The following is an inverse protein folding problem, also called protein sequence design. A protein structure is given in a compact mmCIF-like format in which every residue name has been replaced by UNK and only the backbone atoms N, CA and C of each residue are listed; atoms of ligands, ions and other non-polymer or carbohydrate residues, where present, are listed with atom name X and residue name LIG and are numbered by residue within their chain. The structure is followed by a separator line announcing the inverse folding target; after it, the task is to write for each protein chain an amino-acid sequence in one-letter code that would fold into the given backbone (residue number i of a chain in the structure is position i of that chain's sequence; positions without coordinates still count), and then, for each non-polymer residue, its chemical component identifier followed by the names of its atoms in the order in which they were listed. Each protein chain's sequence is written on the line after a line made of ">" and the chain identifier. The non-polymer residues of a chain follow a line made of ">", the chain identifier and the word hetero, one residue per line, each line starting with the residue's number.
data_IF_875936304104
#
_entry.id   IF_875936304104
#
_cell.length_a   1.000
_cell.length_b   1.000
_cell.length_c   1.000
_cell.angle_alpha   90.00
_cell.angle_beta   90.00
_cell.angle_gamma   90.00
#
_symmetry.space_group_name_H-M   'P 1'
#
loop_
_entity.id
_entity.type
_entity.pdbx_description
1 polymer ?
#
# COMPACT_ATOMS: atom_id res chain seq x y z
N UNK A 1 -49.31 -21.07 -52.83
CA UNK A 1 -48.31 -21.74 -52.20
C UNK A 1 -48.20 -23.07 -51.84
N UNK A 2 -47.12 -23.44 -52.57
CA UNK A 2 -47.02 -24.88 -52.19
C UNK A 2 -47.06 -25.40 -50.92
N UNK A 3 -47.73 -26.45 -50.62
CA UNK A 3 -47.67 -27.13 -48.94
C UNK A 3 -46.32 -27.36 -48.53
N UNK A 4 -45.37 -27.31 -49.29
CA UNK A 4 -43.60 -26.84 -49.06
C UNK A 4 -43.58 -25.78 -48.54
N UNK A 5 -44.08 -25.13 -48.44
CA UNK A 5 -43.21 -23.05 -48.75
C UNK A 5 -43.52 -22.81 -47.14
N UNK A 6 -45.70 -23.55 -47.13
CA UNK A 6 -45.93 -23.87 -45.74
C UNK A 6 -45.27 -23.56 -44.55
N UNK A 7 -45.04 -24.97 -44.59
CA UNK A 7 -44.05 -25.61 -44.03
C UNK A 7 -43.28 -25.08 -43.07
N UNK A 8 -41.99 -24.34 -44.27
CA UNK A 8 -40.74 -23.97 -44.24
C UNK A 8 -41.13 -22.51 -43.61
N UNK A 9 -41.97 -21.63 -43.90
CA UNK A 9 -42.34 -20.13 -43.14
C UNK A 9 -42.71 -20.63 -41.42
N UNK A 10 -43.51 -21.48 -41.25
CA UNK A 10 -43.88 -21.97 -40.00
C UNK A 10 -42.40 -22.65 -39.32
N UNK A 11 -41.80 -23.53 -39.54
CA UNK A 11 -40.51 -23.70 -38.89
C UNK A 11 -39.31 -22.48 -38.86
N UNK A 12 -39.38 -21.82 -39.69
CA UNK A 12 -38.40 -20.59 -39.57
C UNK A 12 -39.35 -19.67 -38.36
N UNK A 13 -40.13 -19.79 -38.43
CA UNK A 13 -41.00 -18.38 -37.42
C UNK A 13 -40.88 -19.09 -36.43
N UNK A 14 -40.86 -20.51 -35.83
CA UNK A 14 -40.55 -20.71 -34.42
C UNK A 14 -39.28 -21.17 -34.44
N UNK A 15 -37.81 -21.20 -35.10
CA UNK A 15 -36.75 -21.32 -34.98
C UNK A 15 -36.52 -20.11 -34.12
N UNK A 16 -36.38 -18.86 -35.61
CA UNK A 16 -36.04 -17.56 -35.20
C UNK A 16 -36.28 -16.81 -33.63
N UNK A 17 -37.33 -17.49 -32.98
CA UNK A 17 -37.71 -16.70 -31.46
C UNK A 17 -36.22 -17.51 -30.51
N UNK A 18 -36.53 -18.91 -31.14
CA UNK A 18 -35.76 -20.17 -29.83
C UNK A 18 -34.47 -19.69 -30.05
N UNK A 19 -33.65 -19.30 -31.10
CA UNK A 19 -32.28 -19.45 -31.25
C UNK A 19 -31.95 -17.66 -30.95
N UNK A 20 -33.21 -16.67 -30.80
CA UNK A 20 -32.87 -15.28 -30.07
C UNK A 20 -33.05 -15.32 -29.12
N UNK A 21 -33.84 -16.31 -28.01
CA UNK A 21 -34.43 -16.20 -26.65
C UNK A 21 -32.46 -17.37 -26.25
N UNK A 22 -32.03 -18.11 -27.18
CA UNK A 22 -30.91 -18.82 -26.57
C UNK A 22 -29.95 -18.00 -26.49
N UNK A 23 -29.76 -17.34 -27.40
CA UNK A 23 -28.52 -16.84 -27.70
C UNK A 23 -28.51 -15.57 -26.75
N UNK A 24 -29.84 -14.97 -26.26
CA UNK A 24 -29.57 -13.75 -25.03
C UNK A 24 -29.27 -14.55 -23.85
N UNK A 25 -29.85 -15.51 -23.65
CA UNK A 25 -29.46 -16.41 -22.85
C UNK A 25 -28.19 -16.89 -22.44
N UNK A 26 -27.60 -17.36 -23.24
CA UNK A 26 -26.23 -17.70 -23.90
C UNK A 26 -25.27 -16.44 -23.32
N UNK A 27 -25.89 -15.04 -23.64
CA UNK A 27 -25.17 -13.99 -23.58
C UNK A 27 -25.21 -13.50 -22.15
N UNK A 28 -26.24 -13.39 -21.47
CA UNK A 28 -26.32 -13.17 -19.94
C UNK A 28 -25.48 -14.27 -19.38
N UNK A 29 -25.75 -15.31 -19.51
CA UNK A 29 -24.90 -16.33 -18.62
C UNK A 29 -23.23 -16.02 -19.06
N UNK A 30 -22.39 -15.93 -19.95
CA UNK A 30 -21.12 -15.59 -20.86
C UNK A 30 -20.58 -14.72 -19.53
N UNK A 31 -22.06 -13.14 -19.67
CA UNK A 31 -21.70 -11.85 -19.28
C UNK A 31 -21.47 -11.98 -17.39
N UNK A 32 -22.35 -12.94 -17.32
CA UNK A 32 -22.07 -13.07 -15.33
C UNK A 32 -21.20 -14.11 -15.31
N UNK A 33 -20.35 -14.88 -15.68
CA UNK A 33 -19.18 -15.53 -15.81
C UNK A 33 -18.44 -15.11 -16.07
N UNK A 34 -17.82 -13.82 -16.57
CA UNK A 34 -17.05 -13.37 -17.15
C UNK A 34 -16.31 -12.15 -16.01
N UNK A 35 -17.86 -11.86 -15.40
CA UNK A 35 -17.61 -10.56 -14.44
C UNK A 35 -17.31 -11.15 -13.13
N UNK A 36 -17.37 -12.72 -13.00
CA UNK A 36 -17.18 -13.58 -11.51
C UNK A 36 -15.90 -13.76 -11.63
N UNK A 37 -15.67 -14.59 -12.97
CA UNK A 37 -13.92 -14.42 -13.34
C UNK A 37 -12.82 -13.87 -12.73
N UNK A 38 -13.28 -12.24 -13.44
CA UNK A 38 -12.81 -11.29 -13.61
C UNK A 38 -12.55 -10.64 -12.04
N UNK A 39 -13.82 -10.74 -10.85
CA UNK A 39 -13.71 -10.55 -9.47
C UNK A 39 -12.84 -11.72 -8.68
N UNK A 40 -12.66 -12.73 -9.24
CA UNK A 40 -11.73 -13.53 -8.82
C UNK A 40 -10.83 -13.48 -8.82
N UNK A 41 -9.87 -12.98 -10.20
CA UNK A 41 -8.72 -12.41 -9.89
C UNK A 41 -8.11 -11.32 -9.44
N UNK A 42 -9.09 -10.40 -10.00
CA UNK A 42 -8.69 -8.80 -8.96
C UNK A 42 -8.88 -8.88 -7.26
N UNK A 43 -9.31 -10.34 -6.44
CA UNK A 43 -9.45 -10.58 -5.10
C UNK A 43 -8.00 -11.53 -4.96
N UNK A 44 -7.56 -11.91 -6.20
CA UNK A 44 -6.97 -13.05 -5.90
C UNK A 44 -5.22 -11.86 -5.75
N UNK A 45 -5.07 -10.90 -7.18
CA UNK A 45 -3.93 -9.97 -7.04
C UNK A 45 -4.21 -9.34 -5.98
N UNK A 46 -5.54 -9.06 -5.62
CA UNK A 46 -5.16 -7.76 -4.02
C UNK A 46 -4.25 -8.87 -2.94
N UNK A 47 -5.25 -10.19 -3.00
CA UNK A 47 -4.51 -10.70 -1.79
C UNK A 47 -2.65 -10.81 -1.98
N UNK A 48 -2.27 -10.94 -3.22
CA UNK A 48 -0.89 -11.28 -3.12
C UNK A 48 -0.06 -9.74 -3.16
N UNK A 49 -1.13 -8.40 -3.54
CA UNK A 49 -0.52 -7.56 -3.14
C UNK A 49 -0.22 -7.02 -1.99
N UNK A 50 -1.54 -7.38 -1.24
CA UNK A 50 -1.81 -7.09 0.78
C UNK A 50 -0.32 -7.87 1.31
N UNK A 51 0.21 -9.08 0.90
CA UNK A 51 0.98 -10.14 1.20
C UNK A 51 1.98 -9.14 0.75
N UNK A 52 2.84 -8.90 0.14
CA UNK A 52 3.73 -8.33 -0.29
C UNK A 52 4.20 -6.87 0.32
N UNK A 53 2.96 -6.09 0.82
CA UNK A 53 3.32 -4.94 1.43
C UNK A 53 3.83 -5.22 2.69
N UNK A 54 2.81 -6.40 3.72
CA UNK A 54 3.09 -6.68 4.62
C UNK A 54 4.85 -7.37 5.03
N UNK A 55 5.06 -7.92 3.71
CA UNK A 55 6.27 -8.19 4.08
C UNK A 55 7.54 -7.67 3.43
N UNK A 56 6.85 -6.67 2.98
CA UNK A 56 7.48 -4.95 2.92
C UNK A 56 7.66 -4.44 3.92
N UNK A 57 6.87 -3.95 5.20
CA UNK A 57 6.82 -3.78 6.09
C UNK A 57 7.47 -4.07 7.37
N UNK A 58 7.58 -6.10 7.08
CA UNK A 58 8.10 -6.71 8.02
C UNK A 58 9.61 -6.83 7.42
N UNK A 59 10.20 -6.86 6.54
CA UNK A 59 11.32 -6.78 6.24
C UNK A 59 12.25 -4.76 6.50
N UNK A 60 11.21 -3.62 6.57
CA UNK A 60 11.43 -3.02 6.96
C UNK A 60 11.85 -2.80 8.62
N UNK A 61 11.15 -3.30 9.30
CA UNK A 61 11.26 -3.58 11.05
C UNK A 61 12.59 -4.33 10.84
N UNK A 62 12.98 -5.63 10.09
CA UNK A 62 13.85 -6.28 10.02
C UNK A 62 15.47 -5.21 10.10
N UNK A 63 15.76 -4.43 9.14
CA UNK A 63 16.62 -3.29 8.74
C UNK A 63 16.56 -2.95 10.04
N UNK A 64 15.80 -2.02 10.84
CA UNK A 64 15.53 -1.66 12.29
C UNK A 64 16.21 -2.58 12.97
N UNK A 65 15.90 -3.83 13.46
CA UNK A 65 16.33 -4.80 14.23
C UNK A 65 17.88 -4.86 13.53
N UNK A 66 18.35 -4.83 12.88
CA UNK A 66 19.86 -4.80 12.32
C UNK A 66 20.63 -3.38 13.03
N UNK A 67 19.74 -2.62 13.33
CA UNK A 67 20.54 -1.53 14.05
C UNK A 67 20.64 -1.25 15.23
N UNK A 68 19.12 -1.87 15.73
CA UNK A 68 18.74 -1.59 17.33
C UNK A 68 19.12 -2.69 18.30
N UNK A 69 19.63 -4.21 17.59
CA UNK A 69 19.98 -5.02 18.22
C UNK A 69 21.51 -4.98 18.69
N UNK A 70 22.17 -4.13 18.10
CA UNK A 70 23.89 -4.39 17.93
C UNK A 70 24.33 -3.34 19.33
N UNK A 71 24.55 -4.95 20.19
CA UNK A 71 25.09 -4.82 21.37
C UNK A 71 26.34 -3.36 22.19
N UNK A 72 27.43 -3.71 21.47
CA UNK A 72 28.25 -2.70 21.21
C UNK A 72 27.48 -0.87 20.75
N UNK A 73 26.48 -0.68 20.30
CA UNK A 73 25.50 0.78 19.91
C UNK A 73 25.11 0.61 21.07
N UNK A 74 24.11 0.01 22.30
CA UNK A 74 23.47 -0.10 23.03
C UNK A 74 24.63 0.19 24.30
N UNK A 75 25.70 -0.34 24.78
CA UNK A 75 27.02 -0.16 25.92
C UNK A 75 27.29 1.16 25.26
N UNK A 76 27.42 1.55 24.45
CA UNK A 76 28.47 2.84 24.13
C UNK A 76 27.52 4.18 24.64
N UNK A 77 26.01 3.91 23.85
CA UNK A 77 24.99 4.74 24.09
C UNK A 77 24.55 5.00 25.59
N UNK A 78 24.68 3.76 26.61
CA UNK A 78 24.20 3.72 27.41
C UNK A 78 25.67 4.83 28.69
N UNK A 79 26.77 4.36 28.02
CA UNK A 79 27.73 4.91 28.83
C UNK A 79 27.97 6.81 28.03
N UNK A 80 27.47 7.09 27.37
CA UNK A 80 27.93 8.48 26.66
C UNK A 80 26.74 9.18 27.28
N UNK A 81 25.30 8.58 27.74
CA UNK A 81 24.27 9.09 28.27
C UNK A 81 24.90 9.41 29.64
N UNK A 82 25.69 9.02 30.44
CA UNK A 82 26.16 8.90 31.76
C UNK A 82 27.14 10.17 31.69
N UNK A 83 28.14 10.00 30.38
CA UNK A 83 29.43 10.65 30.75
C UNK A 83 29.60 11.84 29.58
N UNK A 84 28.94 11.95 28.75
CA UNK A 84 29.16 12.58 27.27
C UNK A 84 30.81 12.41 26.98
N UNK A 85 30.89 11.06 27.18
CA UNK A 85 32.46 10.79 26.72
C UNK A 85 32.81 10.56 24.73
N UNK A 86 34.10 11.46 24.65
CA UNK A 86 33.76 11.53 22.91
C UNK A 86 34.59 10.28 22.21
N UNK A 87 34.89 9.05 23.02
CA UNK A 87 34.83 7.70 22.72
C UNK A 87 33.71 7.20 22.23
N UNK A 88 32.57 6.92 23.32
CA UNK A 88 31.70 6.59 22.83
C UNK A 88 30.51 7.08 22.16
N UNK A 89 31.03 8.11 21.42
CA UNK A 89 29.89 9.15 20.27
C UNK A 89 31.15 8.56 19.18
N UNK A 90 32.13 8.57 18.75
CA UNK A 90 33.12 7.98 17.91
C UNK A 90 32.86 6.34 17.70
N UNK A 91 32.20 5.66 18.64
CA UNK A 91 31.91 4.60 18.26
C UNK A 91 30.25 4.38 18.07
N UNK A 92 29.37 5.37 18.53
CA UNK A 92 27.98 5.07 17.93
C UNK A 92 28.15 5.87 16.83
N UNK A 93 28.49 6.83 16.18
CA UNK A 93 28.78 7.36 14.55
C UNK A 93 29.09 6.01 13.78
N UNK A 94 30.50 5.71 14.35
CA UNK A 94 30.82 4.81 13.54
C UNK A 94 29.58 3.57 13.40
N UNK A 95 29.25 3.25 13.99
CA UNK A 95 28.32 2.08 14.48
C UNK A 95 27.31 2.23 13.15
N UNK A 96 25.95 3.30 13.27
CA UNK A 96 24.94 3.95 12.32
C UNK A 96 25.45 4.06 11.08
N UNK A 97 26.74 4.38 10.72
CA UNK A 97 27.23 4.45 9.59
C UNK A 97 27.32 3.45 8.84
N UNK A 98 27.94 2.21 9.64
CA UNK A 98 28.30 1.19 8.96
C UNK A 98 27.17 0.67 9.19
N UNK A 99 26.03 0.47 9.62
CA UNK A 99 24.58 0.40 9.33
C UNK A 99 24.16 0.42 8.20
N UNK A 100 24.48 2.19 8.44
CA UNK A 100 23.79 2.29 6.98
C UNK A 100 24.12 1.94 5.65
N UNK A 101 25.84 1.63 6.06
CA UNK A 101 26.62 1.15 4.81
C UNK A 101 26.59 -0.49 4.34
N UNK A 102 25.77 -0.65 5.30
CA UNK A 102 25.80 -2.29 5.17
C UNK A 102 24.34 -3.00 4.88
N UNK A 103 23.35 -2.32 5.36
CA UNK A 103 21.94 -2.63 5.17
C UNK A 103 21.18 -1.97 4.23
N UNK A 104 20.14 -2.57 2.66
CA UNK A 104 20.13 -1.79 1.83
C UNK A 104 19.28 -0.83 2.19
N UNK A 105 18.97 -0.02 1.05
CA UNK A 105 18.04 1.14 1.19
C UNK A 105 17.74 1.61 2.70
N UNK A 106 18.95 1.71 3.18
CA UNK A 106 19.20 2.74 4.44
C UNK A 106 19.70 4.03 3.62
N UNK A 107 18.75 5.03 3.47
CA UNK A 107 19.42 6.71 3.82
C UNK A 107 19.71 7.13 4.22
N UNK A 108 19.29 6.97 5.93
CA UNK A 108 20.09 7.65 7.19
C UNK A 108 19.48 7.16 8.31
N UNK A 109 20.35 6.78 9.35
CA UNK A 109 20.08 6.23 10.69
C UNK A 109 20.56 7.63 11.29
N UNK A 110 19.69 7.76 12.34
CA UNK A 110 19.64 8.86 13.50
C UNK A 110 19.14 8.21 14.99
N UNK A 111 19.75 8.49 15.52
CA UNK A 111 19.44 8.29 17.68
C UNK A 111 18.71 9.64 18.09
N UNK A 112 17.32 8.90 18.54
CA UNK A 112 16.69 10.24 19.31
C UNK A 112 17.09 9.96 20.84
N UNK A 113 17.23 11.12 21.88
CA UNK A 113 17.58 10.62 23.35
C UNK A 113 16.18 10.36 23.77
N UNK A 114 15.93 10.42 25.07
CA UNK A 114 14.63 10.41 25.77
C UNK A 114 13.38 11.47 25.52
N UNK A 115 13.94 12.67 25.11
CA UNK A 115 13.15 14.00 24.90
C UNK A 115 12.81 14.14 23.06
N UNK A 116 13.24 13.18 22.74
CA UNK A 116 13.11 12.97 21.49
C UNK A 116 14.20 14.00 20.50
N UNK A 117 15.46 14.70 20.75
CA UNK A 117 15.99 15.23 20.12
C UNK A 117 17.15 14.45 19.40
N UNK A 118 17.45 14.70 18.25
CA UNK A 118 18.03 13.81 17.34
C UNK A 118 19.91 14.25 18.14
N UNK A 119 20.40 12.97 18.55
CA UNK A 119 21.81 12.92 19.08
C UNK A 119 22.98 12.67 18.51
N UNK A 120 22.50 11.98 17.35
CA UNK A 120 23.55 11.21 16.42
C UNK A 120 22.84 11.16 15.11
N UNK A 121 23.37 11.20 14.38
CA UNK A 121 22.90 11.32 12.73
C UNK A 121 24.11 11.01 11.92
N UNK A 122 24.11 10.23 10.53
CA UNK A 122 24.57 9.66 9.73
C UNK A 122 24.56 10.79 8.40
N UNK A 123 23.82 12.11 8.91
CA UNK A 123 23.52 13.16 8.04
C UNK A 123 23.15 14.34 8.50
N UNK A 124 24.12 15.14 8.34
CA UNK A 124 23.77 17.05 8.89
C UNK A 124 22.55 17.03 8.39
N UNK A 125 21.50 16.49 8.10
CA UNK A 125 20.47 17.36 8.01
C UNK A 125 19.24 16.75 9.33
N UNK A 126 19.30 16.46 9.66
CA UNK A 126 18.75 15.85 11.12
C UNK A 126 19.62 16.09 12.43
N UNK A 127 20.59 17.06 12.14
CA UNK A 127 21.51 17.18 13.47
C UNK A 127 20.33 18.80 14.10
N UNK A 128 20.31 18.70 15.56
CA UNK A 128 19.73 19.96 16.14
C UNK A 128 18.55 19.33 15.74
N UNK A 129 17.81 18.68 14.92
CA UNK A 129 16.30 18.76 15.23
C UNK A 129 15.90 17.88 16.40
N UNK A 130 14.57 18.30 16.56
CA UNK A 130 13.33 17.70 17.63
C UNK A 130 12.33 16.94 17.22
N UNK A 131 12.13 15.83 17.16
CA UNK A 131 10.80 14.83 17.20
C UNK A 131 9.82 14.76 18.04
N UNK A 132 9.92 15.82 19.34
CA UNK A 132 9.18 15.54 20.45
C UNK A 132 7.84 15.87 20.08
N UNK A 133 6.56 14.84 20.30
CA UNK A 133 5.28 15.22 19.69
C UNK A 133 5.27 14.60 19.17
N UNK A 134 6.14 13.93 18.03
CA UNK A 134 5.57 13.11 16.83
C UNK A 134 5.38 11.66 16.99
N UNK A 135 4.43 10.80 15.73
CA UNK A 135 4.45 9.28 16.08
C UNK A 135 5.34 8.90 15.70
N UNK A 136 6.77 9.04 15.23
CA UNK A 136 7.87 8.24 15.12
C UNK A 136 8.69 8.23 16.57
N UNK A 137 8.78 9.58 17.24
CA UNK A 137 9.37 9.47 18.33
C UNK A 137 8.24 8.78 19.47
N UNK A 138 6.79 9.01 20.03
CA UNK A 138 5.87 8.51 20.84
C UNK A 138 5.76 6.95 20.91
N UNK A 139 5.78 6.65 19.44
CA UNK A 139 5.22 5.48 19.32
C UNK A 139 6.48 4.75 19.21
N UNK A 140 7.72 4.81 18.57
CA UNK A 140 8.88 4.44 18.78
C UNK A 140 9.56 4.21 19.72
N UNK A 141 8.93 5.14 20.58
CA UNK A 141 9.92 4.74 21.95
C UNK A 141 9.21 3.63 22.90
N UNK A 142 7.95 3.45 22.60
CA UNK A 142 7.10 1.99 22.87
C UNK A 142 7.73 0.81 22.37
N UNK A 143 7.40 0.80 20.82
CA UNK A 143 7.82 -0.11 19.88
C UNK A 143 8.40 0.48 18.57
N UNK A 144 8.44 -0.83 17.96
CA UNK A 144 8.97 -0.82 16.55
C UNK A 144 7.49 0.14 15.67
N UNK A 145 7.79 1.26 15.07
CA UNK A 145 6.34 1.90 14.54
C UNK A 145 7.08 2.11 13.47
N UNK A 146 6.41 2.53 11.95
CA UNK A 146 6.44 2.92 10.64
C UNK A 146 5.31 4.06 10.56
N UNK A 147 6.17 4.88 9.77
CA UNK A 147 5.30 6.01 9.74
C UNK A 147 5.77 6.50 8.05
N UNK A 148 4.80 7.07 7.32
CA UNK A 148 5.24 7.71 5.99
C UNK A 148 5.48 9.26 5.96
N UNK A 149 6.57 9.94 5.86
CA UNK A 149 6.69 11.29 5.92
C UNK A 149 6.66 11.40 4.62
N UNK A 150 7.07 13.35 3.76
CA UNK A 150 7.51 13.69 3.07
C UNK A 150 9.03 14.43 3.85
N UNK A 151 10.07 14.20 2.94
CA UNK A 151 11.17 14.69 3.26
C UNK A 151 11.75 15.05 2.17
N UNK A 152 12.15 16.53 1.67
CA UNK A 152 12.86 17.19 0.51
C UNK A 152 11.78 17.22 -0.87
N UNK A 153 10.47 17.40 -0.81
CA UNK A 153 9.42 16.51 -1.42
C UNK A 153 9.37 15.59 -1.83
N UNK A 154 10.10 14.44 -1.21
CA UNK A 154 10.00 13.30 -1.69
C UNK A 154 9.43 12.72 -0.20
N UNK A 155 7.98 11.10 -0.93
CA UNK A 155 7.74 10.64 0.11
C UNK A 155 8.88 9.42 0.98
N UNK A 156 8.96 9.25 1.99
CA UNK A 156 9.58 8.69 2.33
C UNK A 156 9.31 8.22 4.10
N UNK A 157 9.58 6.67 4.01
CA UNK A 157 9.44 6.05 4.85
C UNK A 157 10.12 6.00 6.24
N UNK A 158 9.69 6.33 7.70
CA UNK A 158 10.81 6.53 8.80
C UNK A 158 10.49 5.27 9.57
N UNK A 159 11.22 4.28 9.85
CA UNK A 159 11.06 3.30 10.79
C UNK A 159 11.93 3.73 12.21
N UNK A 160 10.95 3.96 13.43
CA UNK A 160 11.55 3.89 14.69
C UNK A 160 11.29 2.98 15.76
N UNK A 161 12.15 3.13 16.63
CA UNK A 161 12.46 1.75 17.57
C UNK A 161 12.98 2.05 18.72
N UNK A 162 13.11 1.18 19.49
CA UNK A 162 13.10 1.71 20.89
C UNK A 162 15.06 0.89 21.31
N UNK A 163 15.62 1.38 21.61
CA UNK A 163 17.10 0.98 22.13
C UNK A 163 17.06 0.94 23.89
N UNK A 164 16.98 -0.43 23.78
CA UNK A 164 16.77 -1.48 24.96
C UNK A 164 18.33 -1.97 25.61
N UNK A 165 18.68 -1.59 26.76
CA UNK A 165 19.55 -2.33 27.44
C UNK A 165 19.11 -3.02 28.83
N UNK A 166 19.10 -4.22 28.80
CA UNK A 166 18.79 -4.68 30.25
C UNK A 166 17.32 -4.19 30.64
N UNK A 167 16.62 -4.16 29.80
CA UNK A 167 15.19 -3.58 30.14
C UNK A 167 15.34 -1.52 30.57
N UNK A 168 16.50 -1.13 30.09
CA UNK A 168 16.49 0.14 30.16
C UNK A 168 16.52 0.87 28.84
N UNK A 169 15.08 1.68 28.80
CA UNK A 169 15.57 2.96 27.81
C UNK A 169 16.70 3.73 27.87
N UNK A 170 17.71 3.68 26.35
CA UNK A 170 18.36 4.12 26.56
C UNK A 170 17.96 5.66 25.29
N UNK A 171 16.88 5.06 24.23
CA UNK A 171 16.91 6.66 23.00
C UNK A 171 16.16 5.74 21.86
N UNK A 172 15.76 6.20 21.06
CA UNK A 172 15.05 6.19 19.98
C UNK A 172 15.97 5.92 19.02
N UNK A 173 15.90 4.66 17.95
CA UNK A 173 16.41 4.71 16.75
C UNK A 173 15.87 4.67 15.67
N UNK A 174 16.02 5.44 14.54
CA UNK A 174 15.01 5.82 13.90
C UNK A 174 16.16 5.61 12.19
N UNK A 175 15.49 5.12 11.68
CA UNK A 175 15.90 4.49 9.50
C UNK A 175 14.97 5.28 8.82
N UNK A 176 15.42 5.81 7.91
CA UNK A 176 14.61 6.80 6.79
C UNK A 176 15.15 5.50 5.74
N UNK A 177 13.69 5.45 4.84
CA UNK A 177 14.11 4.31 3.50
C UNK A 177 13.33 4.92 2.50
N UNK A 178 13.45 4.82 1.53
CA UNK A 178 12.64 4.70 0.01
C UNK A 178 11.40 4.46 0.07
N UNK A 179 10.53 4.99 -0.26
CA UNK A 179 8.99 4.50 -0.66
C UNK A 179 8.59 2.97 -1.58
N UNK A 180 10.38 2.96 -2.60
CA UNK A 180 10.01 2.84 -4.05
C UNK A 180 9.64 1.34 -3.79
N UNK A 181 9.93 0.72 -2.83
CA UNK A 181 9.37 -0.90 -2.88
C UNK A 181 8.12 -0.51 -2.64
N UNK A 182 6.99 -0.21 -2.01
CA UNK A 182 5.89 0.07 -1.96
C UNK A 182 5.47 0.33 -3.47
N UNK A 183 5.89 1.46 -3.77
CA UNK A 183 5.59 1.77 -5.46
C UNK A 183 5.23 0.94 -6.45
N UNK A 184 6.53 0.45 -6.32
CA UNK A 184 6.51 -1.00 -7.15
C UNK A 184 5.69 -2.07 -6.90
N UNK A 185 5.26 -2.56 -5.78
CA UNK A 185 3.93 -3.45 -5.32
C UNK A 185 2.93 -3.02 -5.93
N UNK A 186 2.27 -1.76 -5.72
CA UNK A 186 1.34 -1.57 -6.38
C UNK A 186 1.17 -0.94 -8.18
N UNK A 187 2.52 -0.38 -9.19
CA UNK A 187 2.83 -0.77 -9.97
C UNK A 187 2.98 -1.49 -10.78
N UNK A 188 2.60 -3.03 -9.90
CA UNK A 188 2.87 -4.00 -10.80
C UNK A 188 1.84 -4.48 -11.79
N UNK A 189 1.74 -4.15 -12.89
CA UNK A 189 0.26 -3.76 -13.48
C UNK A 189 0.16 -5.61 -14.97
N UNK A 190 1.14 -6.37 -14.17
CA UNK A 190 0.73 -7.76 -14.25
C UNK A 190 -0.45 -8.25 -14.24
N UNK A 191 -1.32 -8.41 -15.38
CA UNK A 191 -2.28 -9.50 -15.24
C UNK A 191 -3.53 -8.47 -14.84
N UNK A 192 -3.61 -6.96 -14.74
CA UNK A 192 -4.13 -6.04 -14.98
C UNK A 192 -4.62 -5.27 -16.25
N UNK A 193 -4.56 -5.76 -17.16
CA UNK A 193 -4.70 -4.84 -18.65
C UNK A 193 -3.92 -3.35 -18.59
N UNK A 194 -4.94 -2.56 -19.44
CA UNK A 194 -4.78 -1.67 -19.61
C UNK A 194 -5.62 -0.60 -18.77
N UNK A 195 -6.53 -0.85 -18.12
CA UNK A 195 -7.31 0.29 -17.21
C UNK A 195 -6.74 -0.30 -15.88
N UNK A 196 -6.42 -1.58 -15.56
CA UNK A 196 -6.26 -2.16 -14.37
C UNK A 196 -5.18 -1.45 -13.58
N UNK A 197 -5.50 -1.14 -12.07
CA UNK A 197 -4.82 -0.33 -11.36
C UNK A 197 -4.92 -1.43 -9.38
N UNK A 198 -3.73 -1.61 -8.99
CA UNK A 198 -3.66 -1.06 -7.69
C UNK A 198 -2.94 -0.38 -7.11
N UNK A 199 -3.38 0.65 -6.01
CA UNK A 199 -3.30 1.24 -5.04
C UNK A 199 -3.43 1.89 -3.53
N UNK A 200 -3.11 2.14 -2.71
CA UNK A 200 -2.92 2.04 -1.50
C UNK A 200 -3.27 3.93 -1.02
N UNK A 201 -4.15 3.46 0.46
CA UNK A 201 -3.99 5.19 1.20
C UNK A 201 -4.10 4.59 2.39
N UNK A 202 -4.13 5.70 3.64
CA UNK A 202 -4.13 5.89 4.28
C UNK A 202 -5.55 7.20 5.03
N UNK A 203 -5.92 6.98 6.43
CA UNK A 203 -6.46 8.16 6.53
C UNK A 203 -5.83 9.00 6.78
N UNK A 204 -5.85 10.46 6.47
CA UNK A 204 -5.35 11.57 6.81
C UNK A 204 -6.21 12.26 8.40
N UNK A 205 -5.91 13.66 8.81
CA UNK A 205 -6.15 14.30 10.17
C UNK A 205 -7.71 14.35 10.17
N UNK A 206 -8.68 14.28 8.88
CA UNK A 206 -10.08 14.33 8.63
C UNK A 206 -10.75 12.94 8.65
N UNK A 207 -10.07 11.78 8.44
CA UNK A 207 -10.21 10.16 8.65
C UNK A 207 -10.59 10.60 6.73
N UNK A 208 -9.97 11.01 5.87
CA UNK A 208 -10.28 10.85 4.40
C UNK A 208 -9.58 9.69 4.10
N UNK A 209 -9.76 9.25 2.97
CA UNK A 209 -8.84 8.60 2.23
C UNK A 209 -7.24 9.21 1.44
N UNK A 210 -6.18 9.29 2.24
CA UNK A 210 -4.61 9.98 1.15
C UNK A 210 -4.31 8.94 0.94
N UNK A 211 -3.55 8.88 -0.63
CA UNK A 211 -3.19 7.70 -1.29
C UNK A 211 -1.36 8.16 -0.31
N UNK A 212 -1.30 6.67 -0.64
CA UNK A 212 -0.05 6.56 -0.10
C UNK A 212 1.15 5.53 -1.66
N UNK A 213 0.49 5.76 -2.17
CA UNK A 213 0.93 5.57 -3.60
C UNK A 213 1.05 5.97 -4.92
N UNK A 214 1.90 6.47 -6.08
CA UNK A 214 1.52 6.82 -7.06
C UNK A 214 0.41 5.82 -8.04
N UNK A 215 -0.79 6.94 -8.56
CA UNK A 215 -2.32 6.41 -8.98
C UNK A 215 -1.99 6.05 -10.47
N UNK A 216 -1.86 4.85 -11.39
CA UNK A 216 -1.95 4.75 -12.93
C UNK A 216 -2.04 6.33 -13.95
N UNK A 217 -3.51 6.51 -13.27
CA UNK A 217 -3.87 7.54 -14.58
C UNK A 217 -3.36 9.17 -13.26
N UNK A 218 -2.70 8.74 -12.43
CA UNK A 218 -2.28 10.68 -11.75
C UNK A 218 -1.03 10.54 -11.20
N UNK A 219 0.16 10.46 -11.59
CA UNK A 219 1.73 10.06 -11.29
C UNK A 219 1.46 10.80 -10.01
N UNK A 220 1.07 12.19 -9.56
CA UNK A 220 1.28 13.18 -8.42
C UNK A 220 0.49 13.21 -7.50
N UNK A 221 -0.26 11.95 -7.52
CA UNK A 221 -0.68 11.36 -6.20
C UNK A 221 -0.58 11.24 -4.72
N UNK A 222 0.31 10.94 -4.79
CA UNK A 222 1.50 10.39 -3.84
C UNK A 222 0.99 11.02 -2.28
N UNK A 223 0.97 10.90 -1.28
CA UNK A 223 0.46 12.37 0.00
C UNK A 223 -0.10 13.33 -1.13
N UNK A 224 -0.53 14.00 -1.68
CA UNK A 224 -1.40 14.90 -2.17
C UNK A 224 -2.76 14.60 -2.69
N UNK A 225 -3.47 13.42 -3.15
CA UNK A 225 -4.61 13.34 -3.34
C UNK A 225 -5.26 12.96 -2.48
N UNK A 226 -6.38 13.39 -2.18
CA UNK A 226 -7.48 12.80 -1.39
C UNK A 226 -9.03 12.55 -1.61
N UNK A 227 -9.58 11.14 -1.29
CA UNK A 227 -11.20 11.09 -1.14
C UNK A 227 -11.97 11.34 0.16
N UNK A 228 -12.93 12.10 -0.23
CA UNK A 228 -13.91 12.33 1.25
C UNK A 228 -14.26 11.05 1.74
N UNK A 229 -14.44 10.78 2.88
CA UNK A 229 -14.47 9.59 3.45
C UNK A 229 -16.33 8.74 3.49
N UNK A 230 -16.64 10.24 3.16
CA UNK A 230 -18.41 9.99 2.59
C UNK A 230 -18.32 9.01 1.69
N UNK A 231 -17.19 8.71 0.42
CA UNK A 231 -17.31 9.00 -1.00
C UNK A 231 -17.47 7.00 -0.73
N UNK A 232 -17.86 6.45 -0.56
CA UNK A 232 -18.24 4.90 -0.17
C UNK A 232 -18.60 4.08 -1.33
N UNK A 233 -19.06 5.22 -2.10
CA UNK A 233 -18.87 4.34 -3.73
C UNK A 233 -17.40 4.43 -4.14
N UNK A 234 -16.24 4.89 -3.52
CA UNK A 234 -14.86 4.72 -4.44
C UNK A 234 -14.56 3.45 -3.35
N UNK A 235 -13.82 2.60 -4.43
CA UNK A 235 -13.65 1.26 -3.87
C UNK A 235 -11.97 1.55 -2.37
N UNK A 236 -11.64 2.70 -2.50
CA UNK A 236 -10.55 2.68 -1.06
C UNK A 236 -11.07 2.87 0.20
N UNK A 237 -11.94 3.96 0.00
CA UNK A 237 -13.16 4.02 0.94
C UNK A 237 -13.44 2.90 2.00
N UNK A 238 -13.98 2.05 1.22
CA UNK A 238 -14.57 0.63 1.55
C UNK A 238 -13.36 -0.28 2.57
N UNK A 239 -12.36 -0.52 1.80
CA UNK A 239 -11.00 -0.69 1.88
C UNK A 239 -10.75 -0.03 3.60
N UNK A 240 -10.71 1.24 3.61
CA UNK A 240 -10.36 2.08 4.86
C UNK A 240 -11.44 1.78 5.88
N UNK A 241 -12.54 1.41 5.56
CA UNK A 241 -13.78 0.83 6.57
C UNK A 241 -13.58 -0.37 7.04
N UNK A 242 -12.56 -1.18 6.47
CA UNK A 242 -12.30 -2.62 6.75
C UNK A 242 -13.44 -3.29 5.94
N UNK A 243 -13.73 -2.97 5.06
CA UNK A 243 -14.44 -3.68 4.44
C UNK A 243 -13.68 -4.96 2.99
N UNK A 244 -13.35 -6.09 3.46
CA UNK A 244 -12.48 -6.71 2.56
C UNK A 244 -13.77 -7.51 1.34
N UNK A 245 -13.80 -6.54 0.21
CA UNK A 245 -14.91 -7.84 -0.66
C UNK A 245 -14.91 -7.21 -2.00
N UNK A 246 -15.25 -8.01 -2.72
CA UNK A 246 -15.09 -8.06 -4.05
C UNK A 246 -16.63 -6.90 -4.58
N UNK A 247 -16.69 -5.82 -5.36
CA UNK A 247 -17.41 -5.06 -5.44
C UNK A 247 -17.24 -5.13 -7.15
N UNK A 248 -19.11 -5.32 -7.67
CA UNK A 248 -19.58 -5.29 -9.38
C UNK A 248 -19.70 -3.71 -9.38
N UNK A 249 -20.40 -3.14 -8.44
CA UNK A 249 -20.43 -1.80 -8.86
C UNK A 249 -19.98 -0.98 -8.00
N UNK A 250 -18.99 0.06 -8.63
CA UNK A 250 -18.17 0.84 -7.75
C UNK A 250 -17.37 1.86 -9.13
N UNK A 251 -17.43 3.31 -8.76
CA UNK A 251 -16.57 4.39 -9.39
C UNK A 251 -15.09 4.38 -8.57
N UNK A 252 -14.14 4.59 -9.56
CA UNK A 252 -13.05 5.04 -9.26
C UNK A 252 -12.85 6.52 -8.98
N UNK A 253 -11.64 6.44 -8.29
CA UNK A 253 -11.20 8.45 -8.42
C UNK A 253 -11.74 9.54 -9.41
N UNK A 254 -11.73 8.78 -10.45
CA UNK A 254 -11.67 9.48 -11.60
C UNK A 254 -13.57 9.72 -12.07
N UNK A 255 -14.51 8.68 -11.11
CA UNK A 255 -15.93 8.81 -11.33
C UNK A 255 -16.25 7.50 -12.52
N UNK A 256 -14.71 6.82 -12.84
CA UNK A 256 -15.39 5.86 -13.93
C UNK A 256 -15.61 4.17 -13.53
N UNK A 257 -17.07 3.45 -14.05
CA UNK A 257 -17.56 2.25 -13.30
C UNK A 257 -16.35 1.30 -13.42
N UNK A 258 -16.11 0.74 -12.34
CA UNK A 258 -15.56 -0.38 -12.38
C UNK A 258 -15.11 -1.98 -11.07
N UNK A 259 -15.02 -3.09 -11.48
CA UNK A 259 -14.71 -4.05 -11.21
C UNK A 259 -13.63 -3.46 -9.82
N UNK A 260 -13.66 -4.17 -8.77
CA UNK A 260 -12.71 -3.87 -7.62
C UNK A 260 -12.60 -4.97 -6.30
N UNK A 261 -11.03 -5.38 -5.86
CA UNK A 261 -11.33 -5.81 -4.66
C UNK A 261 -10.46 -5.34 -3.87
N UNK A 262 -10.91 -4.96 -2.33
CA UNK A 262 -10.71 -4.20 -1.71
C UNK A 262 -9.71 -5.19 -0.61
N UNK A 263 -8.76 -5.02 -0.04
CA UNK A 263 -7.97 -5.43 1.10
C UNK A 263 -7.45 -4.29 2.34
N UNK A 264 -7.62 -4.60 3.76
CA UNK A 264 -7.20 -3.68 4.57
C UNK A 264 -6.25 -4.48 5.54
N UNK A 265 -5.07 -3.72 5.50
CA UNK A 265 -3.53 -4.17 6.16
C UNK A 265 -4.04 -3.40 7.87
N UNK A 266 -4.06 -4.05 8.61
CA UNK A 266 -4.59 -3.68 9.85
C UNK A 266 -3.30 -3.12 10.43
N UNK A 267 -1.87 -3.61 10.48
CA UNK A 267 -0.47 -3.22 11.46
C UNK A 267 -0.44 -1.87 10.90
N UNK A 268 -1.11 -1.39 10.13
CA UNK A 268 -0.85 0.16 9.44
C UNK A 268 -1.99 1.06 9.08
N UNK A 269 -3.14 0.30 9.45
CA UNK A 269 -4.28 1.04 8.81
C UNK A 269 -4.21 1.54 7.69
N UNK A 270 -3.76 0.36 6.74
CA UNK A 270 -4.01 0.85 5.39
C UNK A 270 -5.27 0.16 4.96
N UNK A 271 -5.87 0.81 3.52
CA UNK A 271 -6.36 0.83 2.64
C UNK A 271 -5.87 -0.14 1.19
N UNK A 272 -5.80 -1.43 0.39
CA UNK A 272 -5.73 -1.25 -0.89
C UNK A 272 -6.83 -1.89 -1.23
N UNK A 273 -6.80 -1.07 -2.77
CA UNK A 273 -7.50 -1.51 -3.64
C UNK A 273 -7.09 -2.13 -4.83
N UNK A 274 -7.42 -3.00 -5.54
CA UNK A 274 -7.16 -3.69 -7.11
C UNK A 274 -8.40 -3.01 -7.93
N UNK A 275 -8.48 -2.66 -8.79
CA UNK A 275 -9.50 -2.03 -9.98
C UNK A 275 -9.20 -2.66 -11.14
N UNK A 276 -10.68 -2.79 -12.18
CA UNK A 276 -10.34 -2.07 -13.59
C UNK A 276 -11.54 -1.74 -14.23
N UNK A 277 -11.59 -1.00 -14.94
CA UNK A 277 -12.51 -0.22 -16.22
C UNK A 277 -13.47 -1.20 -16.56
N UNK A 278 -14.78 -1.16 -15.92
CA UNK A 278 -15.41 -1.84 -16.71
C UNK A 278 -16.06 -2.18 -17.73
N UNK A 279 -16.01 -1.26 -18.77
CA UNK A 279 -15.60 -1.29 -19.67
C UNK A 279 -14.28 -2.10 -20.64
N UNK A 280 -13.31 -2.39 -19.94
CA UNK A 280 -12.18 -2.95 -20.42
C UNK A 280 -12.73 -4.38 -19.67
N UNK A 281 -13.13 -4.48 -18.48
CA UNK A 281 -13.58 -6.28 -18.07
C UNK A 281 -14.54 -7.21 -18.84
N UNK A 282 -15.84 -6.06 -19.81
CA UNK A 282 -16.51 -6.98 -21.12
C UNK A 282 -16.53 -6.66 -22.36
N UNK A 283 -14.76 -6.04 -22.70
CA UNK A 283 -14.79 -6.06 -24.08
C UNK A 283 -14.53 -6.97 -24.83
N UNK A 284 -14.19 -7.82 -24.51
CA UNK A 284 -14.53 -9.53 -24.90
C UNK A 284 -15.90 -10.05 -25.26
N UNK A 285 -16.95 -9.30 -24.42
CA UNK A 285 -18.26 -9.84 -24.92
C UNK A 285 -18.68 -8.99 -26.36
N UNK A 286 -17.95 -7.72 -26.67
CA UNK A 286 -18.35 -6.79 -27.69
C UNK A 286 -17.76 -7.50 -29.01
N UNK A 287 -17.15 -8.02 -29.12
CA UNK A 287 -16.45 -9.25 -30.36
C UNK A 287 -17.49 -10.31 -30.54
N UNK A 288 -18.17 -10.32 -30.19
CA UNK A 288 -19.16 -11.91 -30.10
C UNK A 288 -20.42 -11.48 -30.65
N UNK A 289 -21.01 -10.45 -30.00
CA UNK A 289 -22.42 -9.91 -30.75
C UNK A 289 -22.45 -9.26 -31.83
#
# INVERSE_FOLDING_TARGET
>A
MKIRNKIMIASLTVAFPIIGVGGYLDYILTAEKLEEDVLEQLNSIASIQKQRVIESIENNFDKLNGVTSRTQLRESLEQFNLDQNTQDKLKIEKIILDAKSSIDDIEEVFILNSSGDVIFSTSAKFENKSFEGTEIFEKGYAKNHLSLSISDETPVLMISGPLLLNDKHLGVAVIKTPTQTLSKITSDYTSLGKSGESFMAKRDSNGDALFITSLRFDDDSFLKRTIPKERTDVPITQALLKNESIFKEKVDYRGVPVLSATKYIEQMDWGLAVKIDRSEAFATLEYIG
#
